data_IF_863610641588
#
_entry.id   IF_863610641588
#
_cell.length_a   1.000
_cell.length_b   1.000
_cell.length_c   1.000
_cell.angle_alpha   90.00
_cell.angle_beta   90.00
_cell.angle_gamma   90.00
#
_symmetry.space_group_name_H-M   'P 1'
#
loop_
_entity.id
_entity.type
_entity.pdbx_description
1 polymer ?
#
# COMPACT_ATOMS: atom_id res chain seq x y z
N UNK A 1 9.80 11.58 15.75
CA UNK A 1 8.72 10.25 15.16
C UNK A 1 8.29 9.91 16.81
N UNK A 2 6.95 10.25 16.67
CA UNK A 2 6.03 9.77 18.15
C UNK A 2 5.72 8.15 17.50
N UNK A 3 5.98 7.37 18.80
CA UNK A 3 5.60 6.50 19.24
C UNK A 3 4.21 5.76 18.66
N UNK A 4 3.69 5.20 17.49
CA UNK A 4 2.63 5.06 16.93
C UNK A 4 1.90 3.21 17.10
N UNK A 5 1.09 3.01 17.89
CA UNK A 5 0.55 1.60 17.51
C UNK A 5 0.31 1.14 16.95
N UNK A 6 0.16 -0.66 16.46
CA UNK A 6 -0.39 -1.04 15.53
C UNK A 6 -2.19 -0.67 15.06
N UNK A 7 -2.77 -0.74 15.30
CA UNK A 7 -4.14 0.20 15.22
C UNK A 7 -4.09 1.13 14.92
N UNK A 8 -3.57 2.37 15.35
CA UNK A 8 -3.48 3.77 15.37
C UNK A 8 -2.50 3.80 13.89
N UNK A 9 -1.64 2.85 13.56
CA UNK A 9 -1.37 2.90 12.30
C UNK A 9 -1.90 2.18 11.53
N UNK A 10 -2.68 1.41 11.16
CA UNK A 10 -3.34 1.42 10.18
C UNK A 10 -5.10 1.79 10.19
N UNK A 11 -4.93 3.23 11.12
CA UNK A 11 -6.37 4.15 11.03
C UNK A 11 -6.09 5.13 10.54
N UNK A 12 -4.39 5.54 11.03
CA UNK A 12 -3.42 6.75 9.78
C UNK A 12 -3.74 6.29 8.32
N UNK A 13 -3.60 5.50 8.09
CA UNK A 13 -3.40 5.40 6.76
C UNK A 13 -4.33 5.14 6.51
N UNK A 14 -5.12 4.60 6.74
CA UNK A 14 -6.54 4.42 6.06
C UNK A 14 -7.39 5.70 5.75
N UNK A 15 -7.53 6.76 6.83
CA UNK A 15 -7.87 7.69 7.17
C UNK A 15 -7.20 8.77 6.30
N UNK A 16 -5.62 9.08 5.63
CA UNK A 16 -5.07 9.80 5.29
C UNK A 16 -5.58 9.02 3.68
N UNK A 17 -5.98 8.45 3.41
CA UNK A 17 -5.88 7.45 2.41
C UNK A 17 -7.61 8.27 1.79
N UNK A 18 -8.46 8.31 2.11
CA UNK A 18 -9.90 8.59 2.92
C UNK A 18 -9.71 10.04 2.67
N UNK A 19 -9.41 10.75 3.28
CA UNK A 19 -9.03 12.63 2.80
C UNK A 19 -8.44 12.41 1.31
N UNK A 20 -7.72 11.78 0.64
CA UNK A 20 -7.30 11.70 -0.80
C UNK A 20 -8.57 11.21 -1.43
N UNK A 21 -10.07 10.84 -0.76
CA UNK A 21 -10.68 10.30 -1.73
C UNK A 21 -11.04 9.11 -2.20
N UNK A 22 -10.22 8.40 -1.52
CA UNK A 22 -10.37 6.63 -1.51
C UNK A 22 -11.39 6.16 -0.43
N UNK A 23 -12.25 4.77 -1.05
CA UNK A 23 -13.62 4.44 -0.56
C UNK A 23 -12.40 3.43 0.44
N UNK A 24 -12.32 3.49 1.27
CA UNK A 24 -12.00 2.00 2.80
C UNK A 24 -13.48 0.61 2.53
N UNK A 25 -12.25 -0.31 2.29
CA UNK A 25 -12.70 -1.04 2.44
C UNK A 25 -12.37 -2.51 3.52
N UNK A 26 -12.77 -3.26 3.83
CA UNK A 26 -12.70 -3.98 4.51
C UNK A 26 -11.52 -5.21 4.15
N UNK A 27 -11.06 -5.85 4.69
CA UNK A 27 -9.84 -6.83 4.17
C UNK A 27 -11.03 -7.80 3.70
N UNK A 28 -10.54 -8.17 2.79
CA UNK A 28 -11.18 -9.40 1.81
C UNK A 28 -10.67 -10.66 2.50
N UNK A 29 -11.37 -12.31 2.07
CA UNK A 29 -11.15 -13.22 3.30
C UNK A 29 -9.77 -13.53 2.65
N UNK A 30 -9.17 -14.68 3.26
CA UNK A 30 -7.95 -14.81 2.95
C UNK A 30 -8.09 -16.11 1.85
N UNK A 31 -9.26 -16.69 2.22
CA UNK A 31 -9.10 -17.40 1.08
C UNK A 31 -9.77 -17.17 -0.16
N UNK A 32 -9.68 -16.96 -1.45
CA UNK A 32 -9.88 -16.14 -2.32
C UNK A 32 -11.54 -16.71 -3.01
N UNK A 33 -12.19 -15.84 -3.51
CA UNK A 33 -13.75 -16.07 -3.66
C UNK A 33 -13.38 -16.02 -5.36
N UNK A 34 -13.80 -17.59 -5.75
CA UNK A 34 -13.34 -17.29 -7.89
C UNK A 34 -12.38 -16.79 -8.37
N UNK A 35 -11.03 -17.20 -7.39
CA UNK A 35 -10.22 -17.10 -8.40
C UNK A 35 -9.40 -18.26 -7.91
N UNK A 36 -9.24 -19.36 -9.07
CA UNK A 36 -8.69 -20.79 -8.90
C UNK A 36 -6.90 -20.39 -9.01
N UNK A 37 -6.31 -19.40 -9.73
CA UNK A 37 -5.24 -19.16 -9.50
C UNK A 37 -4.59 -18.92 -8.17
N UNK A 38 -4.95 -18.92 -7.50
CA UNK A 38 -4.68 -18.81 -5.76
C UNK A 38 -5.00 -19.32 -4.65
N UNK A 39 -4.39 -20.01 -3.97
CA UNK A 39 -4.78 -20.89 -2.57
C UNK A 39 -5.30 -19.71 -1.54
N UNK A 40 -4.51 -18.78 -1.46
CA UNK A 40 -4.90 -17.86 -0.66
C UNK A 40 -4.08 -16.49 -1.14
N UNK A 41 -4.69 -15.30 -0.43
CA UNK A 41 -4.22 -14.17 -1.00
C UNK A 41 -3.06 -13.35 0.08
N UNK A 42 -1.87 -12.99 -1.23
CA UNK A 42 -0.59 -12.96 -0.82
C UNK A 42 -0.05 -11.50 -1.11
N UNK A 43 -1.10 -10.74 -1.48
CA UNK A 43 -1.18 -9.36 -1.49
C UNK A 43 -2.37 -8.79 -1.69
N UNK A 44 -2.55 -7.07 -1.46
CA UNK A 44 -3.45 -6.43 -1.54
C UNK A 44 -3.91 -6.39 -2.52
N UNK A 45 -3.70 -6.41 -3.87
CA UNK A 45 -4.14 -6.42 -4.78
C UNK A 45 -4.74 -7.79 -5.14
N UNK A 46 -4.39 -8.66 -4.78
CA UNK A 46 -4.50 -10.06 -5.62
C UNK A 46 -6.59 -9.82 -5.62
N UNK A 47 -7.03 -9.61 -4.32
CA UNK A 47 -8.66 -9.79 -4.64
C UNK A 47 -9.36 -8.75 -5.41
N UNK A 48 -8.50 -7.58 -5.69
CA UNK A 48 -9.18 -6.96 -6.80
C UNK A 48 -8.48 -6.83 -8.21
N UNK A 49 -7.94 -7.76 -8.67
CA UNK A 49 -7.56 -8.36 -9.97
C UNK A 49 -8.57 -8.11 -11.04
N UNK A 50 -9.81 -8.03 -10.89
CA UNK A 50 -10.81 -8.07 -12.03
C UNK A 50 -10.74 -6.79 -12.06
N UNK A 51 -11.07 -5.50 -10.97
CA UNK A 51 -11.24 -4.63 -10.88
C UNK A 51 -9.66 -3.91 -12.39
N UNK A 52 -8.29 -4.37 -12.12
CA UNK A 52 -7.33 -3.91 -12.91
C UNK A 52 -6.90 -4.37 -14.05
N UNK A 53 -8.00 -5.53 -14.51
CA UNK A 53 -8.00 -6.33 -15.73
C UNK A 53 -9.22 -5.60 -16.33
N UNK A 54 -10.41 -4.69 -16.13
CA UNK A 54 -10.97 -3.93 -16.34
C UNK A 54 -12.23 -5.17 -16.65
N UNK A 55 -12.29 -6.30 -16.25
CA UNK A 55 -13.26 -7.64 -16.64
C UNK A 55 -14.38 -7.32 -15.29
N UNK A 56 -14.71 -6.29 -14.24
CA UNK A 56 -15.47 -5.93 -13.54
C UNK A 56 -15.59 -4.22 -13.02
N UNK A 57 -16.40 -3.63 -12.91
CA UNK A 57 -15.96 -1.99 -12.39
C UNK A 57 -15.80 -2.28 -11.24
N UNK A 58 -14.94 -1.49 -10.31
CA UNK A 58 -14.69 -1.25 -8.98
C UNK A 58 -15.95 0.00 -8.27
N UNK A 59 -16.13 -0.44 -7.13
CA UNK A 59 -16.71 0.62 -6.45
C UNK A 59 -16.68 1.58 -6.09
N UNK A 60 -15.13 1.96 -6.57
CA UNK A 60 -14.82 3.70 -6.82
C UNK A 60 -13.82 3.46 -7.00
N UNK A 61 -13.30 4.47 -8.53
CA UNK A 61 -11.47 4.08 -8.92
C UNK A 61 -10.73 4.82 -8.01
N UNK A 62 -10.92 5.03 -6.40
CA UNK A 62 -10.00 5.36 -5.56
C UNK A 62 -10.46 4.22 -4.41
N UNK A 63 -9.24 3.14 -4.14
CA UNK A 63 -9.59 2.59 -3.06
C UNK A 63 -8.28 2.17 -2.07
N UNK A 64 -8.79 1.88 -0.67
CA UNK A 64 -7.57 1.76 0.56
C UNK A 64 -7.93 0.86 1.21
N UNK A 65 -7.60 -0.33 1.73
CA UNK A 65 -7.45 -1.22 2.36
C UNK A 65 -5.86 -1.47 3.14
N UNK A 66 -6.69 -2.19 4.50
CA UNK A 66 -6.11 -2.91 4.87
C UNK A 66 -5.75 -4.33 4.80
N UNK A 67 -4.77 -5.07 3.86
CA UNK A 67 -5.57 -6.27 3.72
C UNK A 67 -4.74 -7.47 4.57
N UNK A 68 -5.48 -8.32 5.02
CA UNK A 68 -4.69 -9.70 5.42
C UNK A 68 -4.09 -10.40 4.40
N UNK A 69 -2.78 -10.58 4.22
CA UNK A 69 -2.24 -11.57 3.62
C UNK A 69 -1.73 -12.93 4.26
N UNK A 70 -0.88 -13.94 3.45
CA UNK A 70 -0.07 -14.79 3.40
C UNK A 70 0.28 -15.57 2.49
N UNK A 71 2.21 -15.58 2.80
CA UNK A 71 3.47 -15.72 1.63
C UNK A 71 3.84 -16.86 2.49
N UNK A 72 4.13 -17.90 2.24
CA UNK A 72 4.89 -19.39 2.78
C UNK A 72 6.09 -19.51 2.11
N UNK A 73 6.28 -19.28 0.96
CA UNK A 73 7.82 -19.60 0.39
C UNK A 73 9.05 -19.71 1.48
N UNK A 74 9.11 -18.65 2.09
CA UNK A 74 10.10 -18.27 2.92
C UNK A 74 9.89 -19.30 4.73
N UNK A 75 9.00 -19.66 4.85
CA UNK A 75 7.91 -20.80 6.10
C UNK A 75 9.36 -21.18 6.98
N UNK A 76 10.33 -21.89 6.30
CA UNK A 76 11.45 -22.61 7.02
C UNK A 76 12.54 -21.56 7.48
N UNK A 77 12.03 -20.20 7.05
CA UNK A 77 13.34 -19.00 7.59
C UNK A 77 12.73 -18.19 8.76
N UNK A 78 11.21 -18.32 9.36
CA UNK A 78 10.46 -18.06 9.77
C UNK A 78 10.99 -18.46 11.62
N UNK A 79 11.78 -17.33 11.98
CA UNK A 79 11.93 -17.79 13.54
C UNK A 79 13.83 -18.17 13.43
N UNK A 80 14.15 -18.19 12.63
CA UNK A 80 15.39 -18.06 11.80
C UNK A 80 16.26 -16.83 11.87
N UNK A 81 15.38 -16.16 11.40
CA UNK A 81 16.02 -15.09 10.63
C UNK A 81 14.91 -13.78 11.51
N UNK A 82 15.51 -12.08 10.91
CA UNK A 82 14.45 -11.19 12.19
C UNK A 82 13.73 -10.83 11.08
N UNK A 83 13.46 -10.82 9.48
CA UNK A 83 12.55 -9.99 9.38
C UNK A 83 11.67 -11.20 8.01
N UNK A 84 11.40 -12.26 8.20
CA UNK A 84 10.52 -13.34 7.91
C UNK A 84 9.44 -13.76 8.70
N UNK A 85 7.90 -13.46 7.87
CA UNK A 85 6.74 -14.01 8.41
C UNK A 85 5.43 -14.55 7.56
N UNK A 86 4.95 -15.43 7.60
CA UNK A 86 4.19 -15.68 6.89
C UNK A 86 2.87 -15.06 7.00
N UNK A 87 2.43 -14.59 7.97
CA UNK A 87 1.26 -13.81 7.99
C UNK A 87 1.12 -12.38 8.24
N UNK A 88 1.01 -11.40 7.67
CA UNK A 88 1.32 -10.10 7.65
C UNK A 88 0.07 -9.13 6.86
N UNK A 89 0.38 -7.78 7.11
CA UNK A 89 -1.34 -7.04 6.27
C UNK A 89 -0.45 -5.94 5.95
N UNK A 90 -0.84 -5.94 4.38
CA UNK A 90 -0.65 -4.74 3.49
C UNK A 90 -1.22 -3.96 3.08
N UNK A 91 -0.91 -2.75 3.86
CA UNK A 91 -1.64 -1.07 3.75
C UNK A 91 -1.42 -0.89 2.39
N UNK A 92 -2.58 -0.61 1.79
CA UNK A 92 -2.94 -0.31 0.39
C UNK A 92 -3.18 0.98 -0.27
N UNK A 93 -3.30 1.84 -0.95
CA UNK A 93 -4.06 2.61 -1.99
C UNK A 93 -3.81 2.13 -3.81
N UNK A 94 -5.33 2.32 -4.21
CA UNK A 94 -5.18 1.82 -5.37
C UNK A 94 -5.80 2.43 -6.00
N UNK A 95 -5.54 2.92 -7.21
CA UNK A 95 -6.11 3.65 -8.73
C UNK A 95 -6.57 2.95 -9.81
N UNK A 96 -7.87 2.99 -10.14
CA UNK A 96 -8.12 2.41 -11.16
C UNK A 96 -8.52 3.23 -11.96
N UNK A 97 -7.45 3.87 -12.93
CA UNK A 97 -7.69 4.37 -14.23
C UNK A 97 -7.64 6.58 -13.67
N UNK A 98 -7.65 6.43 -12.68
CA UNK A 98 -7.65 7.61 -11.38
C UNK A 98 -6.49 8.76 -11.97
N UNK A 99 -5.79 8.19 -10.54
CA UNK A 99 -4.48 8.72 -10.38
C UNK A 99 -3.19 8.27 -10.84
N UNK A 100 -2.08 8.55 -10.94
CA UNK A 100 -0.71 8.28 -11.23
C UNK A 100 0.35 8.78 -10.20
N UNK A 101 1.42 8.50 -10.88
CA UNK A 101 3.26 9.39 -9.74
C UNK A 101 3.06 10.58 -9.36
N UNK A 102 2.04 11.39 -10.74
CA UNK A 102 1.95 12.85 -10.06
C UNK A 102 1.35 13.42 -9.13
N UNK A 103 0.33 12.53 -7.84
CA UNK A 103 -0.60 12.66 -7.31
C UNK A 103 0.01 11.89 -6.26
N UNK A 104 0.46 10.38 -6.35
CA UNK A 104 0.85 9.37 -5.10
C UNK A 104 1.89 9.76 -4.45
N UNK A 105 2.97 9.97 -5.45
CA UNK A 105 4.49 10.78 -4.90
C UNK A 105 4.19 11.41 -3.87
N UNK A 106 3.83 12.79 -4.00
CA UNK A 106 3.74 13.78 -3.07
C UNK A 106 2.75 13.46 -1.72
N UNK A 107 1.67 12.77 -2.24
CA UNK A 107 0.65 12.00 -0.89
C UNK A 107 1.48 11.09 -0.22
N UNK A 108 2.35 10.03 -0.54
CA UNK A 108 3.21 9.25 -0.10
C UNK A 108 4.41 9.89 0.72
N UNK A 109 4.50 11.10 0.39
CA UNK A 109 5.75 11.86 1.66
C UNK A 109 5.18 12.80 2.11
N UNK A 110 3.81 13.28 2.00
CA UNK A 110 2.95 14.12 2.72
C UNK A 110 2.48 13.06 4.08
N UNK A 111 2.10 11.51 4.12
CA UNK A 111 1.65 10.50 4.81
C UNK A 111 3.00 10.65 5.90
N UNK A 112 4.21 10.14 5.38
CA UNK A 112 5.51 9.64 5.77
C UNK A 112 6.03 11.01 6.77
N UNK A 113 5.94 12.02 6.61
CA UNK A 113 6.98 13.68 6.33
C UNK A 113 5.98 14.12 7.46
N UNK A 114 4.87 14.25 7.58
CA UNK A 114 3.89 15.22 8.03
C UNK A 114 3.48 14.99 9.55
N UNK A 115 3.67 16.15 10.25
CA UNK A 115 3.81 16.05 11.88
C UNK A 115 2.19 15.65 12.15
N UNK A 116 0.82 15.48 11.48
CA UNK A 116 0.29 15.24 11.44
C UNK A 116 -0.16 13.85 11.35
N UNK A 117 0.72 12.83 10.68
CA UNK A 117 0.57 11.48 10.50
C UNK A 117 1.43 10.89 10.43
N UNK A 118 2.69 10.36 9.91
CA UNK A 118 3.72 9.90 10.49
C UNK A 118 5.16 10.48 11.24
N UNK A 119 4.90 11.58 11.05
CA UNK A 119 6.11 12.42 11.74
C UNK A 119 7.85 11.86 11.33
N UNK A 120 7.81 11.35 10.49
CA UNK A 120 9.38 10.46 10.54
C UNK A 120 10.19 11.79 10.01
N UNK A 121 11.61 11.54 10.50
CA UNK A 121 12.12 12.50 10.06
C UNK A 121 13.42 12.32 8.83
N UNK A 122 12.76 13.22 7.86
CA UNK A 122 13.34 13.31 6.37
C UNK A 122 14.65 12.79 6.03
N UNK A 123 16.09 12.85 6.94
CA UNK A 123 16.93 12.58 7.27
C UNK A 123 16.95 10.85 7.37
N UNK A 124 15.93 10.44 7.67
CA UNK A 124 15.83 8.84 7.79
C UNK A 124 15.46 8.34 6.54
N UNK A 125 15.17 8.77 5.66
CA UNK A 125 14.21 8.20 4.27
C UNK A 125 14.80 8.11 3.08
N UNK A 126 15.17 7.39 2.50
CA UNK A 126 15.75 6.50 1.46
C UNK A 126 14.87 6.75 0.71
N UNK A 127 14.88 7.78 -1.08
CA UNK A 127 14.40 7.20 -2.11
C UNK A 127 14.91 6.33 -3.08
N UNK A 128 14.54 5.66 -3.61
CA UNK A 128 15.41 5.18 -4.80
C UNK A 128 14.05 4.97 -5.93
N UNK A 129 14.43 5.32 -7.17
CA UNK A 129 13.90 5.29 -8.62
C UNK A 129 14.39 4.47 -9.10
N UNK A 130 13.52 3.96 -10.63
CA UNK A 130 14.50 3.00 -11.48
C UNK A 130 15.35 4.21 -12.24
N UNK A 131 15.85 3.35 -12.46
CA UNK A 131 17.06 4.69 -13.78
C UNK A 131 16.76 5.09 -14.90
N UNK A 132 15.50 4.52 -15.27
CA UNK A 132 15.02 4.80 -16.89
C UNK A 132 13.77 5.27 -16.40
N UNK A 133 13.04 5.75 -15.44
CA UNK A 133 12.17 6.10 -14.87
C UNK A 133 12.20 7.96 -14.52
N UNK A 134 12.67 8.18 -15.54
CA UNK A 134 12.70 10.04 -15.31
C UNK A 134 11.21 10.71 -14.69
N UNK A 135 10.00 10.38 -15.17
CA UNK A 135 8.87 10.50 -14.60
C UNK A 135 8.81 10.72 -12.89
N UNK A 136 9.68 10.09 -12.00
CA UNK A 136 9.20 10.01 -11.28
C UNK A 136 10.82 10.25 -10.43
N UNK A 137 11.53 10.01 -11.30
CA UNK A 137 12.87 11.23 -10.52
C UNK A 137 12.51 12.88 -11.03
N UNK A 138 11.87 13.25 -11.80
CA UNK A 138 11.27 14.60 -11.65
C UNK A 138 10.76 14.83 -10.81
N UNK A 139 9.84 13.96 -10.20
CA UNK A 139 8.68 14.86 -9.34
C UNK A 139 9.29 14.70 -7.97
N UNK A 140 9.94 13.30 -7.80
CA UNK A 140 11.07 13.66 -6.15
C UNK A 140 11.69 14.82 -6.28
N UNK A 141 12.12 15.43 -7.32
CA UNK A 141 13.28 16.15 -7.13
C UNK A 141 12.96 18.12 -7.90
N UNK A 142 11.51 17.96 -8.31
CA UNK A 142 11.31 19.05 -8.77
C UNK A 142 9.77 19.69 -8.02
N UNK A 143 9.20 18.44 -7.46
CA UNK A 143 7.78 18.45 -6.93
C UNK A 143 8.14 18.75 -5.52
N UNK A 144 8.65 17.54 -5.40
CA UNK A 144 8.38 17.21 -3.69
C UNK A 144 10.05 18.08 -2.93
N UNK A 145 11.08 18.02 -4.03
CA UNK A 145 12.43 18.55 -3.18
C UNK A 145 13.58 17.87 -2.30
#
# INVERSE_FOLDING_TARGET
MQWTGLNELREKYLSFFESKGHLRLDSFPLVPKNDPSLLLINSGMAPMKKWFLAQEEPPRHRVTTCQKCIRTPDIERVGITARHGTFFEMLGNFSFQDYFKEEVIPWAWEFLTSDEWMAIPKDKLHISVYEEDDEAYDIWTKKVG
#
